data_IF_501917735453
#
_entry.id   IF_501917735453
#
_cell.length_a   1.000
_cell.length_b   1.000
_cell.length_c   1.000
_cell.angle_alpha   90.00
_cell.angle_beta   90.00
_cell.angle_gamma   90.00
#
_symmetry.space_group_name_H-M   'P 1'
#
loop_
_entity.id
_entity.type
_entity.pdbx_description
1 polymer ?
#
# COMPACT_ATOMS: atom_id res chain seq x y z
N UNK A 1 -24.61 -24.20 10.90
CA UNK A 1 -25.11 -22.85 10.90
C UNK A 1 -24.32 -21.85 12.07
N UNK A 2 -24.14 -22.03 13.15
CA UNK A 2 -23.35 -21.95 14.10
C UNK A 2 -21.44 -21.60 13.80
N UNK A 3 -21.13 -22.45 12.79
CA UNK A 3 -19.32 -22.20 12.06
C UNK A 3 -19.84 -21.28 11.04
N UNK A 4 -20.41 -20.92 10.44
CA UNK A 4 -20.52 -20.15 9.18
C UNK A 4 -20.59 -18.40 10.02
N UNK A 5 -21.36 -18.06 11.05
CA UNK A 5 -21.97 -17.02 11.49
C UNK A 5 -20.71 -16.44 12.20
N UNK A 6 -19.66 -17.88 13.02
CA UNK A 6 -18.51 -17.35 13.74
C UNK A 6 -17.50 -17.15 12.91
N UNK A 7 -17.56 -17.66 11.50
CA UNK A 7 -16.37 -17.46 10.41
C UNK A 7 -16.58 -15.92 9.68
N UNK A 8 -17.50 -15.34 9.89
CA UNK A 8 -18.20 -14.00 9.54
C UNK A 8 -18.07 -12.93 10.42
N UNK A 9 -18.08 -13.33 11.91
CA UNK A 9 -17.94 -12.43 13.28
C UNK A 9 -16.28 -12.05 13.07
N UNK A 10 -15.16 -13.05 12.50
CA UNK A 10 -13.82 -13.11 12.49
C UNK A 10 -13.30 -12.44 11.53
N UNK A 11 -13.95 -12.33 10.09
CA UNK A 11 -14.15 -11.49 8.72
C UNK A 11 -14.03 -10.62 9.45
N UNK A 12 -15.25 -9.48 9.91
CA UNK A 12 -15.48 -8.51 10.40
C UNK A 12 -14.51 -8.01 11.26
N UNK A 13 -14.42 -8.81 12.16
CA UNK A 13 -13.28 -7.94 13.40
C UNK A 13 -11.52 -7.72 12.31
N UNK A 14 -11.31 -8.81 12.09
CA UNK A 14 -10.02 -8.41 11.09
C UNK A 14 -10.28 -7.26 9.58
N UNK A 15 -10.98 -7.16 9.30
CA UNK A 15 -12.11 -5.96 8.63
C UNK A 15 -11.48 -4.59 9.18
N UNK A 16 -12.10 -4.60 10.49
CA UNK A 16 -12.17 -3.17 11.23
C UNK A 16 -11.00 -3.32 11.91
N UNK A 17 -10.03 -3.97 11.92
CA UNK A 17 -8.03 -3.84 12.72
C UNK A 17 -7.55 -3.96 11.11
N UNK A 18 -7.67 -3.62 10.00
CA UNK A 18 -7.42 -3.48 8.74
C UNK A 18 -7.86 -1.58 9.09
N UNK A 19 -8.93 -1.33 8.58
CA UNK A 19 -9.45 0.01 8.93
C UNK A 19 -9.00 0.83 9.89
N UNK A 20 -8.90 0.35 11.05
CA UNK A 20 -7.72 0.69 11.92
C UNK A 20 -6.48 1.35 11.93
N UNK A 21 -5.70 0.40 11.41
CA UNK A 21 -4.59 0.13 10.69
C UNK A 21 -4.40 1.55 9.69
N UNK A 22 -5.05 1.25 8.47
CA UNK A 22 -5.01 2.53 7.58
C UNK A 22 -5.14 3.22 8.10
N UNK A 23 -6.31 3.58 9.07
CA UNK A 23 -6.55 5.53 9.27
C UNK A 23 -5.17 5.63 10.13
N UNK A 24 -4.78 4.49 10.84
CA UNK A 24 -3.32 4.66 12.03
C UNK A 24 -1.92 5.47 10.84
N UNK A 25 -1.96 4.73 9.92
CA UNK A 25 -0.90 4.72 8.71
C UNK A 25 -1.32 6.34 7.88
N UNK A 26 -2.37 6.49 7.76
CA UNK A 26 -3.07 7.99 6.79
C UNK A 26 -2.46 9.10 8.19
N UNK A 27 -2.73 8.72 9.04
CA UNK A 27 -2.53 9.64 10.29
C UNK A 27 -1.05 10.09 10.83
N UNK A 28 -0.17 9.15 10.52
CA UNK A 28 0.87 8.71 10.86
C UNK A 28 1.71 9.60 9.25
N UNK A 29 1.56 9.24 8.31
CA UNK A 29 2.23 10.21 6.90
C UNK A 29 1.50 11.80 6.84
N UNK A 30 0.30 11.76 7.65
CA UNK A 30 0.38 13.16 7.48
C UNK A 30 1.17 14.03 8.42
N UNK A 31 1.14 13.54 9.54
CA UNK A 31 1.75 14.17 10.74
C UNK A 31 3.53 14.08 10.21
N UNK A 32 3.80 12.82 9.54
CA UNK A 32 5.25 13.12 8.91
C UNK A 32 5.77 14.58 7.99
N UNK A 33 4.41 14.48 7.15
CA UNK A 33 4.43 15.82 5.67
C UNK A 33 3.98 16.70 6.69
N UNK A 34 3.34 16.87 7.36
CA UNK A 34 3.13 18.07 8.55
C UNK A 34 4.62 18.89 9.23
N UNK A 35 5.70 18.04 9.52
CA UNK A 35 6.47 17.78 10.39
C UNK A 35 7.84 18.80 9.12
N UNK A 36 7.90 17.92 8.02
CA UNK A 36 8.60 18.21 7.18
C UNK A 36 8.05 19.71 6.08
N UNK A 37 7.22 20.56 6.82
CA UNK A 37 6.46 21.48 6.00
C UNK A 37 6.28 21.42 4.08
N UNK A 38 5.99 20.18 3.82
CA UNK A 38 5.89 19.67 2.19
C UNK A 38 4.81 18.58 2.10
N UNK A 39 4.28 18.88 1.17
CA UNK A 39 3.61 17.72 0.76
C UNK A 39 4.17 16.72 -0.27
N UNK A 40 3.19 15.30 0.03
CA UNK A 40 3.57 13.65 -0.76
C UNK A 40 4.23 14.58 -1.70
N UNK A 41 3.65 14.81 -2.70
CA UNK A 41 3.48 15.10 -4.10
C UNK A 41 5.38 16.29 -4.28
N UNK A 42 5.46 16.80 -3.07
CA UNK A 42 6.83 17.81 -3.23
C UNK A 42 7.79 16.67 -2.79
N UNK A 43 7.91 15.78 -2.16
CA UNK A 43 8.86 15.23 -1.39
C UNK A 43 9.62 14.44 -2.91
N UNK A 44 9.15 13.97 -3.94
CA UNK A 44 10.27 13.10 -5.07
C UNK A 44 10.99 14.56 -5.81
N UNK A 45 10.32 15.88 -5.86
CA UNK A 45 11.27 17.38 -6.22
C UNK A 45 12.23 17.34 -4.77
N UNK A 46 12.32 17.22 -4.03
CA UNK A 46 13.18 18.04 -3.06
C UNK A 46 14.24 16.75 -2.91
N UNK A 47 13.81 15.46 -3.16
CA UNK A 47 14.78 14.49 -2.98
C UNK A 47 15.43 14.50 -4.28
N UNK A 48 14.47 14.72 -5.61
CA UNK A 48 15.72 14.96 -6.71
C UNK A 48 16.80 16.00 -7.36
N UNK A 49 16.14 17.26 -6.11
CA UNK A 49 17.49 18.75 -6.34
C UNK A 49 18.66 18.38 -5.83
N UNK A 50 20.04 18.20 -6.41
CA UNK A 50 21.02 18.01 -6.12
C UNK A 50 21.72 19.38 -5.37
N UNK A 51 21.00 20.73 -5.62
CA UNK A 51 21.42 21.73 -5.32
C UNK A 51 20.69 21.98 -3.94
N UNK A 52 20.04 21.02 -2.80
CA UNK A 52 19.09 21.22 -1.81
C UNK A 52 19.94 20.47 -1.08
N UNK A 53 20.90 19.93 -1.58
CA UNK A 53 21.82 18.71 -0.56
C UNK A 53 23.18 18.60 -0.65
N UNK A 54 23.80 18.55 0.90
CA UNK A 54 25.51 18.10 -0.18
C UNK A 54 25.36 17.10 -0.70
N UNK A 55 26.50 17.12 -1.17
CA UNK A 55 26.83 15.67 -2.39
C UNK A 55 26.62 14.41 -1.69
N UNK A 56 26.97 14.37 -0.48
CA UNK A 56 27.39 13.08 0.47
C UNK A 56 25.84 12.69 0.70
N UNK A 57 24.95 13.70 0.94
CA UNK A 57 23.35 13.33 1.89
C UNK A 57 22.67 13.20 0.45
N UNK A 58 22.74 13.60 -0.28
CA UNK A 58 22.18 13.44 -1.87
C UNK A 58 22.40 11.80 -1.97
N UNK A 59 23.61 11.60 -2.09
CA UNK A 59 24.53 10.04 -2.67
C UNK A 59 23.61 9.01 -1.71
N UNK A 60 23.52 9.47 -0.25
CA UNK A 60 23.24 8.53 0.60
C UNK A 60 21.67 8.14 0.27
N UNK A 61 20.65 9.53 0.50
CA UNK A 61 19.22 9.59 0.00
C UNK A 61 19.28 8.74 -1.10
N UNK A 62 20.23 9.08 -2.62
CA UNK A 62 19.60 8.07 -3.54
C UNK A 62 19.90 6.30 -3.22
N UNK A 63 20.92 5.87 -2.69
CA UNK A 63 21.31 4.99 -1.97
C UNK A 63 19.66 3.91 -1.35
N UNK A 64 19.51 4.58 -0.04
CA UNK A 64 18.53 4.49 0.71
C UNK A 64 17.37 4.11 -0.33
N UNK A 65 17.07 4.88 -0.82
CA UNK A 65 16.05 4.77 -2.16
C UNK A 65 15.96 3.69 -2.60
N UNK A 66 17.01 3.35 -3.20
CA UNK A 66 17.17 2.04 -4.57
C UNK A 66 17.25 0.85 -3.18
N UNK A 67 17.89 1.04 -2.19
CA UNK A 67 17.36 -0.32 -1.12
C UNK A 67 16.03 -0.59 -0.51
N UNK A 68 15.27 0.22 -0.17
CA UNK A 68 13.92 0.40 -0.28
C UNK A 68 13.08 0.10 -1.50
N UNK A 69 13.07 0.69 -2.47
CA UNK A 69 12.60 -0.20 -3.65
C UNK A 69 12.90 -1.26 -3.95
N UNK A 70 14.15 -1.87 -4.07
CA UNK A 70 14.46 -2.80 -3.89
C UNK A 70 13.81 -4.27 -3.14
N UNK A 71 13.57 -3.75 -2.02
CA UNK A 71 12.83 -4.67 -0.82
C UNK A 71 11.49 -4.59 -1.28
N UNK A 72 10.94 -3.59 -1.63
CA UNK A 72 9.62 -3.57 -1.62
C UNK A 72 9.29 -4.34 -3.13
N UNK A 73 9.55 -4.31 -3.99
CA UNK A 73 9.74 -5.19 -5.30
C UNK A 73 10.18 -6.46 -5.16
N UNK A 74 10.73 -6.89 -4.02
CA UNK A 74 10.86 -8.00 -3.11
C UNK A 74 10.02 -8.90 -2.76
N UNK A 75 9.03 -8.09 -1.78
CA UNK A 75 8.36 -8.19 -0.84
C UNK A 75 6.73 -7.95 -1.48
N UNK A 76 6.14 -7.45 -3.28
CA UNK A 76 5.84 -8.18 -3.84
C UNK A 76 5.75 -8.93 -4.81
N UNK A 77 6.99 -9.44 -5.01
CA UNK A 77 7.32 -10.78 -5.37
C UNK A 77 6.72 -12.07 -4.54
N UNK A 78 7.27 -11.93 -3.45
CA UNK A 78 6.85 -12.45 -2.23
C UNK A 78 5.73 -12.89 -1.62
N UNK A 79 4.65 -11.56 -2.26
CA UNK A 79 3.64 -11.72 -2.09
C UNK A 79 2.73 -12.34 -3.29
N UNK A 80 3.17 -11.75 -4.74
CA UNK A 80 2.46 -12.32 -5.72
C UNK A 80 2.98 -14.14 -5.84
N UNK A 81 3.70 -14.62 -5.69
CA UNK A 81 4.34 -15.77 -4.94
C UNK A 81 3.11 -17.08 -3.81
N UNK A 82 3.07 -16.30 -3.22
CA UNK A 82 2.50 -16.60 -2.28
C UNK A 82 0.56 -16.59 -2.33
N UNK A 83 0.08 -15.78 -3.43
CA UNK A 83 -1.23 -15.42 -3.88
C UNK A 83 -1.47 -16.85 -4.88
N UNK A 84 -1.34 -18.29 -4.46
CA UNK A 84 -2.25 -18.91 -5.13
C UNK A 84 -2.99 -18.83 -5.90
N UNK A 85 -2.90 -18.44 -7.14
CA UNK A 85 -4.10 -18.53 -8.34
C UNK A 85 -4.98 -19.97 -8.64
N UNK A 86 -6.02 -19.94 -7.42
CA UNK A 86 -6.76 -20.93 -7.62
C UNK A 86 -6.70 -20.85 -8.97
N UNK A 87 -7.38 -21.95 -9.44
CA UNK A 87 -7.67 -21.92 -11.00
C UNK A 87 -9.23 -21.65 -10.66
N UNK A 88 -9.67 -20.53 -11.51
CA UNK A 88 -11.02 -20.13 -11.30
C UNK A 88 -11.63 -20.62 -12.11
N UNK A 89 -12.85 -21.99 -11.59
CA UNK A 89 -13.20 -22.95 -12.47
C UNK A 89 -14.58 -22.12 -12.06
N UNK A 90 -14.99 -20.93 -11.91
CA UNK A 90 -16.24 -20.19 -12.11
C UNK A 90 -16.45 -19.63 -13.68
N UNK A 91 -17.92 -20.98 -14.17
CA UNK A 91 -18.27 -20.62 -14.67
C UNK A 91 -18.28 -18.52 -15.26
N UNK A 92 -18.24 -18.24 -16.28
CA UNK A 92 -18.50 -16.85 -16.52
C UNK A 92 -19.60 -16.05 -16.03
N UNK A 93 -20.01 -15.52 -15.17
CA UNK A 93 -21.01 -15.03 -15.04
C UNK A 93 -21.53 -13.85 -15.25
N UNK A 94 -22.34 -14.41 -16.44
CA UNK A 94 -23.67 -13.45 -17.18
C UNK A 94 -24.51 -12.14 -17.16
N UNK A 95 -23.55 -11.68 -16.11
CA UNK A 95 -24.03 -10.21 -15.50
C UNK A 95 -24.75 -8.98 -16.81
N UNK A 96 -26.05 -8.98 -17.24
CA UNK A 96 -26.68 -7.88 -17.76
C UNK A 96 -26.22 -6.81 -16.82
N UNK A 97 -25.26 -5.67 -17.70
CA UNK A 97 -25.27 -4.49 -17.15
C UNK A 97 -26.26 -3.79 -17.75
N UNK A 98 -27.83 -3.24 -16.84
CA UNK A 98 -28.35 -2.55 -17.13
C UNK A 98 -28.01 -0.72 -16.85
N UNK A 99 -27.46 0.09 -17.68
CA UNK A 99 -27.40 1.19 -18.07
C UNK A 99 -28.76 2.17 -17.97
N UNK A 100 -29.30 2.66 -16.66
CA UNK A 100 -30.34 3.45 -16.47
C UNK A 100 -29.86 4.30 -17.07
N UNK A 101 -30.34 5.07 -18.39
CA UNK A 101 -30.26 6.50 -18.97
C UNK A 101 -31.19 7.69 -18.10
#
# INVERSE_FOLDING_TARGET
MEEKEKQEEDLEEQLKKIDAYMLQMEKESQEFFEALRTSPHQIDELLSDPKQHSKETFEYLQDQRYQIEAALEQRIAEVNASVVREPRDTPPVKGHWIFVR
#
